data_IF_071634741897
#
_entry.id   IF_071634741897
#
_cell.length_a   1.000
_cell.length_b   1.000
_cell.length_c   1.000
_cell.angle_alpha   90.00
_cell.angle_beta   90.00
_cell.angle_gamma   90.00
#
_symmetry.space_group_name_H-M   'P 1'
#
loop_
_entity.id
_entity.type
_entity.pdbx_description
1 polymer ?
#
# COMPACT_ATOMS: atom_id res chain seq x y z
N UNK A 1 7.80 9.29 22.00
CA UNK A 1 8.56 9.42 20.75
C UNK A 1 8.64 8.57 19.91
N UNK A 2 8.86 8.88 18.88
CA UNK A 2 8.79 7.71 17.70
C UNK A 2 8.43 8.16 16.10
N UNK A 3 8.77 9.59 16.05
CA UNK A 3 8.69 10.03 14.84
C UNK A 3 9.63 9.83 13.52
N UNK A 4 10.96 9.34 14.00
CA UNK A 4 12.09 9.46 12.88
C UNK A 4 12.18 7.95 12.14
N UNK A 5 11.71 6.66 12.73
CA UNK A 5 12.19 5.41 12.12
C UNK A 5 10.57 5.46 11.04
N UNK A 6 10.09 5.80 11.24
CA UNK A 6 8.35 5.36 10.41
C UNK A 6 8.32 5.97 8.96
N UNK A 7 9.19 7.16 8.52
CA UNK A 7 9.84 7.52 7.30
C UNK A 7 10.89 6.07 6.46
N UNK A 8 11.50 5.89 7.20
CA UNK A 8 12.62 5.07 6.81
C UNK A 8 12.09 3.62 6.02
N UNK A 9 10.71 3.06 6.71
CA UNK A 9 10.26 2.02 6.50
C UNK A 9 9.36 2.11 5.18
N UNK A 10 8.54 3.37 4.74
CA UNK A 10 8.09 3.68 3.55
C UNK A 10 8.55 3.92 2.16
N UNK A 11 9.84 4.80 2.53
CA UNK A 11 10.99 5.16 1.46
C UNK A 11 11.56 3.77 1.25
N UNK A 12 11.46 2.40 1.91
CA UNK A 12 12.24 1.07 1.69
C UNK A 12 11.03 0.49 0.53
N UNK A 13 10.04 0.56 0.59
CA UNK A 13 9.07 0.01 0.03
C UNK A 13 9.21 0.48 -1.28
N UNK A 14 9.16 2.08 -1.64
CA UNK A 14 9.18 2.72 -2.83
C UNK A 14 10.43 2.58 -3.44
N UNK A 15 10.52 1.84 -4.33
CA UNK A 15 11.15 1.62 -5.13
C UNK A 15 11.80 3.02 -5.89
N UNK A 16 10.70 3.52 -6.15
CA UNK A 16 10.10 4.76 -7.24
C UNK A 16 10.28 4.00 -8.84
N UNK A 17 9.82 3.03 -8.70
CA UNK A 17 8.90 1.88 -9.54
C UNK A 17 7.17 2.28 -9.63
N UNK A 18 6.58 1.85 -10.97
CA UNK A 18 5.56 1.54 -10.98
C UNK A 18 4.78 0.73 -10.41
N UNK A 19 3.87 -0.39 -9.55
CA UNK A 19 3.71 -1.61 -9.46
C UNK A 19 2.51 -1.88 -9.69
N UNK A 20 2.30 -3.16 -10.17
CA UNK A 20 1.10 -3.80 -10.10
C UNK A 20 0.22 -4.17 -8.86
N UNK A 21 -1.01 -4.45 -8.38
CA UNK A 21 -1.63 -4.65 -7.45
C UNK A 21 -1.06 -5.97 -6.95
N UNK A 22 -1.15 -7.28 -8.21
CA UNK A 22 0.00 -7.77 -7.63
C UNK A 22 0.82 -8.13 -6.47
N UNK A 23 1.89 -6.89 -7.16
CA UNK A 23 3.68 -7.11 -6.24
C UNK A 23 3.02 -6.15 -5.17
N UNK A 24 1.97 -5.23 -4.89
CA UNK A 24 2.02 -4.53 -4.02
C UNK A 24 0.97 -5.28 -2.79
N UNK A 25 0.45 -6.42 -3.24
CA UNK A 25 -0.48 -7.44 -2.40
C UNK A 25 0.64 -8.49 -2.25
N UNK A 26 1.20 -9.31 -3.21
CA UNK A 26 2.72 -9.65 -2.19
C UNK A 26 3.75 -8.74 -1.34
N UNK A 27 3.81 -8.00 -1.50
CA UNK A 27 4.87 -6.66 -0.48
C UNK A 27 4.06 -6.98 0.54
N UNK A 28 2.90 -6.74 0.93
CA UNK A 28 1.67 -6.74 1.87
C UNK A 28 0.83 -8.25 2.69
N UNK A 29 1.77 -9.23 2.26
CA UNK A 29 1.74 -10.30 2.16
C UNK A 29 -0.04 -10.78 2.32
N UNK A 30 -0.66 -10.51 1.06
CA UNK A 30 -2.16 -10.08 1.24
C UNK A 30 -2.50 -10.93 -0.02
N UNK A 31 -3.89 -11.60 -0.54
CA UNK A 31 -4.21 -12.04 -1.64
C UNK A 31 -4.61 -10.05 -2.47
N UNK A 32 -4.85 -10.22 -3.84
CA UNK A 32 -5.22 -9.14 -4.31
C UNK A 32 -6.70 -8.78 -4.01
N UNK A 33 -7.37 -9.82 -4.07
CA UNK A 33 -8.85 -9.51 -3.61
C UNK A 33 -8.71 -9.31 -2.16
N UNK A 34 -8.32 -9.69 -1.09
CA UNK A 34 -7.90 -8.96 0.05
C UNK A 34 -7.77 -7.05 -0.43
N UNK A 35 -6.85 -6.57 -0.94
CA UNK A 35 -6.30 -5.64 -1.08
C UNK A 35 -7.64 -4.59 -1.71
N UNK A 36 -8.10 -5.42 -3.18
CA UNK A 36 -9.07 -4.61 -3.42
C UNK A 36 -10.44 -4.81 -2.62
N UNK A 37 -10.65 -5.59 -1.67
CA UNK A 37 -11.91 -5.12 -1.07
C UNK A 37 -11.15 -4.47 -0.18
N UNK A 38 -10.33 -3.98 0.60
CA UNK A 38 -10.05 -3.28 1.36
C UNK A 38 -9.90 -1.73 0.79
N UNK A 39 -9.28 -1.72 -0.37
CA UNK A 39 -9.42 -0.13 -1.33
C UNK A 39 -10.74 -0.04 -1.42
N UNK A 40 -11.74 -0.86 -1.75
CA UNK A 40 -12.82 -0.57 -2.16
C UNK A 40 -14.18 0.05 -1.02
N UNK A 41 -13.83 -0.49 0.18
CA UNK A 41 -14.18 -0.31 1.80
C UNK A 41 -14.25 1.47 2.08
N UNK A 42 -12.44 1.47 1.20
CA UNK A 42 -12.00 2.92 1.85
C UNK A 42 -12.69 3.86 0.98
N UNK A 43 -13.07 3.37 -0.48
CA UNK A 43 -13.44 4.65 -1.22
C UNK A 43 -11.90 5.06 -2.01
N UNK A 44 -11.13 3.81 -2.02
CA UNK A 44 -9.75 4.68 -2.71
C UNK A 44 -9.98 4.43 -3.72
N UNK A 45 -10.35 5.06 -5.12
CA UNK A 45 -10.05 4.76 -6.60
C UNK A 45 -8.39 4.91 -6.94
N UNK A 46 -8.45 3.23 -7.48
CA UNK A 46 -6.99 3.40 -8.23
C UNK A 46 -7.33 3.07 -9.66
N UNK A 47 -6.25 3.91 -10.23
CA UNK A 47 -6.32 3.69 -11.55
C UNK A 47 -6.36 2.19 -12.12
N UNK A 48 -6.60 1.79 -13.43
CA UNK A 48 -6.39 0.61 -14.09
C UNK A 48 -5.16 0.34 -14.61
N UNK A 49 -4.60 -0.53 -14.58
CA UNK A 49 -3.17 -1.29 -14.66
C UNK A 49 -2.30 -0.43 -13.36
N UNK A 50 -0.77 0.10 -13.69
CA UNK A 50 0.00 0.10 -12.61
C UNK A 50 -0.27 1.40 -12.29
N UNK A 51 0.20 1.30 -10.62
CA UNK A 51 0.01 2.23 -9.70
C UNK A 51 1.54 2.64 -9.54
N UNK A 52 1.73 4.32 -9.71
CA UNK A 52 2.64 5.05 -9.57
C UNK A 52 2.90 5.49 -7.94
N UNK A 53 4.23 5.80 -8.14
CA UNK A 53 4.43 6.05 -6.20
C UNK A 53 3.39 6.69 -5.29
N UNK A 54 3.05 7.80 -6.04
CA UNK A 54 2.07 8.54 -5.30
C UNK A 54 0.86 7.75 -4.84
N UNK A 55 0.37 7.05 -5.78
CA UNK A 55 -1.17 6.67 -5.21
C UNK A 55 -0.08 5.02 -4.48
N UNK A 56 0.79 4.43 -4.65
CA UNK A 56 1.25 3.53 -3.84
C UNK A 56 1.57 3.88 -1.86
N UNK A 57 1.91 5.00 -2.16
CA UNK A 57 2.22 6.12 -0.89
C UNK A 57 0.81 5.65 -0.34
N UNK A 58 -0.23 6.37 -1.01
CA UNK A 58 -1.68 6.40 -0.02
C UNK A 58 -2.03 5.32 0.18
N UNK A 59 -2.20 3.99 -0.62
CA UNK A 59 -2.18 2.60 -0.12
C UNK A 59 -1.83 1.92 0.70
N UNK A 60 -0.40 2.39 1.15
CA UNK A 60 0.44 1.68 1.79
C UNK A 60 -0.08 2.25 3.64
N UNK A 61 -0.15 3.69 3.54
CA UNK A 61 -0.64 4.72 4.40
C UNK A 61 -1.90 4.08 4.80
N UNK A 62 -2.75 4.21 4.27
CA UNK A 62 -4.11 3.73 4.85
C UNK A 62 -4.20 2.40 5.08
N UNK A 63 -3.55 1.23 4.72
CA UNK A 63 -3.52 -0.38 5.17
C UNK A 63 -2.84 -0.27 6.43
N UNK A 64 -1.54 0.19 6.60
CA UNK A 64 -1.08 0.35 7.81
C UNK A 64 -1.79 0.80 9.02
N UNK A 65 -2.57 1.60 8.81
CA UNK A 65 -3.67 1.98 10.03
C UNK A 65 -4.80 1.02 10.01
N UNK A 66 -5.06 -0.06 9.72
CA UNK A 66 -5.33 -1.32 9.92
C UNK A 66 -4.96 -2.38 9.52
N UNK A 67 -3.48 -2.39 9.70
CA UNK A 67 -2.75 -3.83 10.21
C UNK A 67 -2.45 -3.90 11.47
N UNK A 68 -2.98 -3.62 12.35
CA UNK A 68 -3.17 -4.38 13.77
C UNK A 68 -3.48 -5.47 13.92
N UNK A 69 -4.45 -6.11 12.89
CA UNK A 69 -4.73 -7.89 13.35
C UNK A 69 -4.62 -8.62 12.47
N UNK A 70 -3.40 -8.90 12.15
CA UNK A 70 -2.93 -10.15 10.72
C UNK A 70 -1.04 -10.56 11.69
#
# INVERSE_FOLDING_TARGET
MKKNENKKTIAFLLDGKAKTRKEIAGELGVSTTTLWRKLKTQNVALPSGLIYPPDQIRIYEYLKGNLEYF
#
